data_IF_587641715888
#
_entry.id   IF_587641715888
#
_cell.length_a   1.000
_cell.length_b   1.000
_cell.length_c   1.000
_cell.angle_alpha   90.00
_cell.angle_beta   90.00
_cell.angle_gamma   90.00
#
_symmetry.space_group_name_H-M   'P 1'
#
loop_
_entity.id
_entity.type
_entity.pdbx_description
1 polymer ?
#
# COMPACT_ATOMS: atom_id res chain seq x y z
N UNK A 1 -9.46 9.77 -7.26
CA UNK A 1 -7.91 9.08 -7.27
C UNK A 1 -7.53 7.65 -7.61
N UNK A 2 -6.45 7.72 -8.29
CA UNK A 2 -6.40 6.01 -8.82
C UNK A 2 -4.76 5.71 -8.88
N UNK A 3 -4.67 4.24 -8.84
CA UNK A 3 -3.45 3.70 -9.19
C UNK A 3 -3.01 3.94 -10.06
N UNK A 4 -1.53 4.37 -10.06
CA UNK A 4 -0.69 4.09 -11.54
C UNK A 4 -0.07 2.76 -11.69
N UNK A 5 -0.38 1.27 -11.84
CA UNK A 5 -0.04 0.48 -11.16
C UNK A 5 0.66 -0.01 -12.20
N UNK A 6 1.40 0.59 -13.15
CA UNK A 6 2.52 0.46 -14.05
C UNK A 6 3.59 0.59 -13.54
N UNK A 7 3.46 1.62 -12.68
CA UNK A 7 4.81 2.13 -11.88
C UNK A 7 4.84 2.19 -10.14
N UNK A 8 4.20 1.13 -9.87
CA UNK A 8 4.35 0.74 -8.22
C UNK A 8 5.11 -0.24 -8.18
N UNK A 9 5.68 -0.92 -7.37
CA UNK A 9 6.22 -1.97 -7.00
C UNK A 9 5.40 -3.29 -7.02
N UNK A 10 5.71 -4.62 -7.39
CA UNK A 10 5.23 -5.30 -7.57
C UNK A 10 4.31 -5.90 -6.04
N UNK A 11 3.05 -6.41 -6.29
CA UNK A 11 2.53 -6.66 -5.13
C UNK A 11 2.37 -7.58 -4.23
N UNK A 12 3.32 -7.80 -3.18
CA UNK A 12 3.74 -9.14 -2.68
C UNK A 12 2.74 -10.05 -1.72
N UNK A 13 2.86 -11.54 -2.66
CA UNK A 13 1.87 -12.28 -2.56
C UNK A 13 1.83 -13.11 -1.04
N UNK A 14 1.43 -13.05 -0.06
CA UNK A 14 1.75 -13.84 1.32
C UNK A 14 1.23 -14.96 0.72
N UNK A 15 1.50 -16.01 0.63
CA UNK A 15 0.99 -17.61 -0.08
C UNK A 15 0.59 -18.26 1.95
N UNK A 16 0.74 -17.12 2.73
CA UNK A 16 0.41 -17.70 4.09
C UNK A 16 -1.45 -18.05 4.35
N UNK A 17 -2.25 -17.31 3.47
CA UNK A 17 -3.42 -17.53 3.80
C UNK A 17 -4.06 -18.25 2.50
N UNK A 18 -4.57 -19.37 2.44
CA UNK A 18 -5.22 -20.09 1.50
C UNK A 18 -6.75 -20.14 1.72
N UNK A 19 -7.81 -19.69 0.68
CA UNK A 19 -8.97 -19.89 1.22
C UNK A 19 -9.32 -21.38 0.26
N UNK A 20 -10.00 -22.31 1.07
CA UNK A 20 -10.08 -23.69 1.01
C UNK A 20 -11.60 -24.01 1.04
N UNK A 21 -12.17 -24.49 -0.03
CA UNK A 21 -13.46 -25.03 -0.68
C UNK A 21 -13.39 -26.48 -0.46
N UNK A 22 -14.06 -27.24 1.12
CA UNK A 22 -14.18 -28.57 0.72
C UNK A 22 -12.79 -29.22 1.04
N UNK A 23 -11.58 -28.14 1.48
CA UNK A 23 -10.12 -28.81 2.04
C UNK A 23 -9.75 -28.81 0.85
N UNK A 24 -10.04 -28.11 -0.73
CA UNK A 24 -9.32 -27.82 -1.70
C UNK A 24 -8.72 -26.43 -1.81
N UNK A 25 -7.68 -26.46 -1.80
CA UNK A 25 -6.98 -24.77 -2.08
C UNK A 25 -7.41 -23.96 -3.33
N UNK A 26 -8.55 -22.92 -2.86
CA UNK A 26 -9.12 -22.20 -4.25
C UNK A 26 -8.24 -20.90 -4.55
N UNK A 27 -7.90 -20.01 -3.90
CA UNK A 27 -7.00 -18.86 -4.32
C UNK A 27 -6.67 -18.65 -2.55
N UNK A 28 -5.02 -17.68 -3.06
CA UNK A 28 -4.38 -17.08 -2.38
C UNK A 28 -5.25 -15.34 -2.10
N UNK A 29 -5.74 -14.58 -1.00
CA UNK A 29 -6.06 -13.43 -1.11
C UNK A 29 -4.26 -12.29 -0.81
N UNK A 30 -4.76 -11.57 -2.02
CA UNK A 30 -3.34 -10.13 -1.48
C UNK A 30 -4.45 -9.12 -1.57
N UNK A 31 -3.97 -8.19 -1.22
CA UNK A 31 -4.41 -6.66 -0.85
C UNK A 31 -3.92 -5.82 -2.22
N UNK A 32 -4.59 -5.58 -2.94
CA UNK A 32 -4.13 -4.31 -4.25
C UNK A 32 -3.78 -3.01 -3.58
N UNK A 33 -2.27 -2.24 -4.52
CA UNK A 33 -2.15 -1.41 -3.83
C UNK A 33 -3.50 -0.06 -3.74
N UNK A 34 -4.43 -0.22 -4.58
CA UNK A 34 -6.15 0.50 -4.42
C UNK A 34 -6.30 0.47 -3.08
N UNK A 35 -5.84 -0.65 -1.80
CA UNK A 35 -6.37 -0.47 -0.88
C UNK A 35 -6.15 0.71 0.08
N UNK A 36 -4.72 1.04 -0.29
CA UNK A 36 -3.89 2.68 0.04
C UNK A 36 -4.59 3.58 0.12
N UNK A 37 -5.77 4.49 -0.89
CA UNK A 37 -6.63 5.64 -1.29
C UNK A 37 -7.65 5.20 -1.02
N UNK A 38 -8.22 3.94 -0.32
CA UNK A 38 -10.00 3.56 -0.11
C UNK A 38 -10.39 3.77 1.55
N UNK A 39 -9.38 4.34 2.20
CA UNK A 39 -9.88 5.36 3.28
C UNK A 39 -10.02 4.22 4.32
N UNK A 40 -9.60 3.38 5.14
CA UNK A 40 -10.47 2.33 6.00
C UNK A 40 -10.56 3.29 7.59
N UNK A 41 -11.73 3.82 8.33
CA UNK A 41 -11.74 4.15 9.55
C UNK A 41 -11.42 3.37 10.48
N UNK A 42 -11.16 2.09 10.62
CA UNK A 42 -10.08 1.28 11.44
C UNK A 42 -8.90 0.42 10.62
N UNK A 43 -8.37 0.66 10.78
CA UNK A 43 -7.11 -0.29 9.79
C UNK A 43 -7.14 -1.58 10.91
N UNK A 44 -7.49 -2.79 10.24
CA UNK A 44 -7.04 -3.96 10.14
C UNK A 44 -5.77 -4.77 9.50
N UNK A 45 -5.43 -5.93 10.87
CA UNK A 45 -4.53 -6.72 10.25
C UNK A 45 -4.81 -7.00 9.11
N UNK A 46 -3.61 -7.04 8.38
CA UNK A 46 -4.10 -7.79 7.04
C UNK A 46 -4.48 -7.26 6.43
N UNK A 47 -4.83 -5.68 6.27
CA UNK A 47 -5.85 -5.23 5.37
C UNK A 47 -4.92 -3.77 4.64
N UNK A 48 -3.66 -4.03 4.55
CA UNK A 48 -2.76 -3.19 3.70
C UNK A 48 -2.25 -3.79 2.10
N UNK A 49 -1.57 -2.74 1.72
CA UNK A 49 -0.83 -3.36 0.46
C UNK A 49 0.98 -3.74 0.78
N UNK A 50 1.04 -4.87 0.66
CA UNK A 50 2.73 -5.44 0.52
C UNK A 50 3.02 -5.13 -0.32
N UNK A 51 4.58 -4.96 -0.46
CA UNK A 51 5.46 -5.17 -1.37
C UNK A 51 6.71 -5.95 -0.91
N UNK A 52 8.03 -6.20 -1.97
CA UNK A 52 9.01 -7.43 -1.63
C UNK A 52 10.18 -6.83 -1.03
N UNK A 53 10.44 -6.91 0.19
CA UNK A 53 11.90 -5.88 0.38
C UNK A 53 11.55 -4.81 1.75
N UNK A 54 12.37 -3.77 1.69
CA UNK A 54 12.02 -2.73 2.59
C UNK A 54 12.21 -1.33 1.38
N UNK A 55 12.01 -1.27 0.41
CA UNK A 55 11.96 -0.16 -0.79
C UNK A 55 11.09 -0.61 -1.67
N UNK A 56 10.14 0.04 -1.62
CA UNK A 56 8.61 0.20 -2.69
C UNK A 56 8.34 1.74 -3.18
N UNK A 57 7.84 1.80 -4.34
CA UNK A 57 7.49 2.85 -5.04
C UNK A 57 5.94 2.78 -5.17
N UNK A 58 5.03 3.62 -5.02
CA UNK A 58 3.56 3.76 -5.04
C UNK A 58 3.12 5.25 -5.84
N UNK A 59 2.48 5.02 -6.97
CA UNK A 59 1.92 6.31 -7.36
C UNK A 59 0.52 6.62 -7.42
N UNK A 60 0.10 7.53 -6.89
CA UNK A 60 -0.77 7.85 -7.03
C UNK A 60 -1.56 9.45 -7.91
N UNK A 61 -2.30 8.85 -9.09
CA UNK A 61 -2.88 9.70 -9.42
C UNK A 61 -4.15 10.75 -8.80
N UNK A 62 -3.95 11.79 -8.59
CA UNK A 62 -5.10 12.54 -8.27
C UNK A 62 -6.41 12.67 -8.81
N UNK A 63 -7.21 13.14 -8.41
CA UNK A 63 -8.48 13.19 -9.11
C UNK A 63 -8.41 14.49 -9.65
N UNK A 64 -7.67 15.77 -9.22
CA UNK A 64 -7.56 16.95 -10.11
C UNK A 64 -6.06 17.53 -9.71
N UNK A 65 -5.30 18.36 -10.01
CA UNK A 65 -4.48 19.54 -10.15
C UNK A 65 -4.54 19.46 -8.54
N UNK A 66 -3.67 19.46 -7.74
CA UNK A 66 -3.53 20.41 -6.24
C UNK A 66 -1.91 20.69 -6.53
N UNK A 67 -2.09 21.30 -5.18
CA UNK A 67 -0.64 22.02 -4.67
C UNK A 67 -0.50 21.18 -3.35
N UNK A 68 -0.19 20.35 -3.12
CA UNK A 68 0.33 19.30 -1.98
C UNK A 68 0.97 19.91 -0.65
N UNK A 69 0.21 20.21 0.08
CA UNK A 69 0.96 20.74 1.56
C UNK A 69 1.08 19.70 2.73
N UNK A 70 0.28 18.68 2.78
CA UNK A 70 0.70 17.90 3.93
C UNK A 70 0.29 16.58 3.00
N UNK A 71 1.34 15.67 3.53
CA UNK A 71 0.54 13.46 3.72
C UNK A 71 0.54 13.25 4.80
N UNK A 72 -0.24 12.60 4.71
CA UNK A 72 -0.76 11.47 5.72
C UNK A 72 -0.74 10.21 5.48
N UNK A 73 0.70 9.36 6.46
CA UNK A 73 0.74 7.96 6.26
C UNK A 73 -0.18 7.15 7.39
N UNK A 74 -0.75 6.21 7.29
CA UNK A 74 -1.56 5.26 8.58
C UNK A 74 -0.76 4.08 8.92
N UNK A 75 -0.86 3.30 9.78
CA UNK A 75 -0.64 1.81 9.62
C UNK A 75 -1.36 1.70 11.31
N UNK A 76 -1.57 -0.11 11.57
CA UNK A 76 -1.95 -0.04 12.16
C UNK A 76 -1.12 -0.06 13.36
N UNK A 77 -1.97 0.43 14.78
CA UNK A 77 -1.29 0.54 16.38
C UNK A 77 -0.52 -0.74 16.55
N UNK A 78 0.46 -0.82 17.58
CA UNK A 78 1.19 -1.65 18.01
C UNK A 78 0.07 -2.56 18.64
N UNK A 79 -0.67 -2.64 19.58
CA UNK A 79 -1.49 -3.24 20.13
C UNK A 79 -2.75 -3.88 19.65
N UNK A 80 -2.99 -3.48 18.02
CA UNK A 80 -3.75 -4.35 16.83
C UNK A 80 -2.74 -5.47 16.17
N UNK A 81 -1.63 -4.99 16.44
CA UNK A 81 -0.56 -6.63 15.82
C UNK A 81 -0.87 -7.39 16.76
N UNK A 82 -1.10 -8.56 15.56
CA UNK A 82 -1.33 -10.33 16.11
C UNK A 82 -0.12 -10.53 17.38
N UNK A 83 1.08 -9.71 16.64
CA UNK A 83 2.45 -10.29 16.55
C UNK A 83 2.99 -9.12 18.45
N UNK A 84 2.41 -8.31 18.45
CA UNK A 84 2.63 -6.72 19.38
C UNK A 84 4.03 -5.89 18.39
N UNK A 85 4.12 -6.52 16.93
CA UNK A 85 5.31 -6.49 16.26
C UNK A 85 4.98 -5.67 15.33
N UNK A 86 5.87 -3.63 14.60
CA UNK A 86 4.98 -3.29 13.47
C UNK A 86 6.36 -3.04 12.48
N UNK A 87 7.45 -4.09 12.65
CA UNK A 87 8.67 -3.84 11.94
C UNK A 87 8.51 -3.82 10.70
N UNK A 88 7.29 -4.28 10.10
CA UNK A 88 6.92 -4.18 8.71
C UNK A 88 5.89 -2.65 8.30
N UNK A 89 6.31 -1.77 9.06
CA UNK A 89 5.37 -0.30 8.80
C UNK A 89 7.09 0.31 8.08
N UNK A 90 6.00 1.18 7.11
CA UNK A 90 7.19 1.99 6.76
C UNK A 90 7.46 2.97 7.64
N UNK A 91 9.16 3.23 7.48
CA UNK A 91 10.12 4.61 8.47
C UNK A 91 10.12 5.38 7.62
N UNK A 92 11.15 5.70 6.86
CA UNK A 92 11.42 6.77 5.23
C UNK A 92 11.09 6.63 4.26
N UNK A 93 10.07 7.72 4.07
CA UNK A 93 9.99 7.84 2.65
C UNK A 93 9.94 9.46 2.12
N UNK A 94 9.74 9.24 0.71
CA UNK A 94 9.51 10.90 -0.19
C UNK A 94 8.82 10.67 -0.41
N UNK A 95 8.29 11.70 -1.08
CA UNK A 95 6.94 12.48 -1.78
C UNK A 95 7.46 13.25 -2.94
N UNK A 96 6.95 12.85 -4.06
CA UNK A 96 7.72 13.30 -5.43
C UNK A 96 5.90 13.90 -6.12
N UNK A 97 6.12 15.38 -6.32
CA UNK A 97 4.97 15.42 -7.32
C UNK A 97 5.13 15.25 -9.09
N UNK A 98 4.32 14.70 -9.48
CA UNK A 98 4.54 14.47 -10.80
C UNK A 98 3.57 15.47 -11.73
N UNK A 99 4.12 16.02 -12.85
CA UNK A 99 2.93 16.76 -13.53
C UNK A 99 2.43 15.97 -15.10
N UNK A 100 3.08 15.11 -15.26
CA UNK A 100 2.80 14.04 -16.16
C UNK A 100 3.13 12.47 -15.69
N UNK A 101 2.55 11.59 -16.52
CA UNK A 101 2.98 10.16 -16.13
C UNK A 101 4.31 9.62 -16.52
N UNK A 102 5.06 10.34 -17.28
CA UNK A 102 6.39 10.11 -18.18
C UNK A 102 7.45 10.71 -17.34
N UNK A 103 7.32 11.83 -16.47
CA UNK A 103 8.73 12.91 -16.25
C UNK A 103 9.17 12.65 -14.61
N UNK A 104 10.20 12.99 -14.83
CA UNK A 104 11.15 12.69 -13.42
C UNK A 104 10.37 13.39 -12.31
N UNK A 105 9.76 12.70 -11.12
CA UNK A 105 9.16 13.50 -9.88
C UNK A 105 9.92 14.68 -9.45
N UNK A 106 9.36 15.90 -9.07
CA UNK A 106 9.53 16.86 -8.12
C UNK A 106 9.79 16.45 -6.71
N UNK A 107 10.82 16.35 -6.10
CA UNK A 107 10.87 16.25 -4.50
C UNK A 107 9.64 17.63 -3.84
N UNK A 108 9.02 16.84 -3.43
CA UNK A 108 7.87 18.07 -2.22
C UNK A 108 8.40 18.38 -0.84
#
# INVERSE_FOLDING_TARGET
>A
ASIVSTRCSETYRIRSACITLFGFPLWYPSESPRTVIQGYPVLLPGKCWAFHGVQGTLVISLSHPIRISHVTLDHLPRYNSPTGHIDSAPKDFEVYGLKNDTEEGALL
#
